data_IF_407009240770
#
_entry.id   IF_407009240770
#
_cell.length_a   1.000
_cell.length_b   1.000
_cell.length_c   1.000
_cell.angle_alpha   90.00
_cell.angle_beta   90.00
_cell.angle_gamma   90.00
#
_symmetry.space_group_name_H-M   'P 1'
#
loop_
_entity.id
_entity.type
_entity.pdbx_description
1 polymer ?
#
# COMPACT_ATOMS: atom_id res chain seq x y z
N UNK A 1 -12.84 -10.25 22.01
CA UNK A 1 -12.23 -8.75 21.93
C UNK A 1 -11.73 -8.77 21.40
N UNK A 2 -10.64 -7.41 20.97
CA UNK A 2 -9.49 -7.47 20.13
C UNK A 2 -8.50 -6.64 21.25
N UNK A 3 -7.66 -7.66 21.50
CA UNK A 3 -6.39 -7.01 22.23
C UNK A 3 -5.38 -5.55 21.11
N UNK A 4 -5.33 -4.47 22.28
CA UNK A 4 -4.58 -3.58 21.27
C UNK A 4 -2.90 -3.01 22.20
N UNK A 5 -1.30 -3.44 21.49
CA UNK A 5 -0.36 -3.16 22.64
C UNK A 5 0.74 -2.75 21.05
N UNK A 6 1.63 -1.78 21.80
CA UNK A 6 2.87 -1.27 21.33
C UNK A 6 3.78 -1.75 21.96
N UNK A 7 5.01 -1.17 21.31
CA UNK A 7 6.45 -1.35 21.98
C UNK A 7 7.60 -0.49 21.17
N UNK A 8 8.31 -0.13 21.56
CA UNK A 8 8.90 0.51 20.65
C UNK A 8 9.88 -0.44 19.86
N UNK A 9 10.01 -0.36 18.79
CA UNK A 9 10.85 -1.75 17.10
C UNK A 9 12.46 -1.27 17.01
N UNK A 10 11.97 0.03 16.58
CA UNK A 10 13.45 0.59 16.77
C UNK A 10 13.70 2.04 16.39
N UNK A 11 14.93 2.39 15.98
CA UNK A 11 15.19 3.85 15.35
C UNK A 11 15.96 4.24 14.06
N UNK A 12 15.43 5.65 13.54
CA UNK A 12 16.05 5.77 12.86
C UNK A 12 17.23 7.31 13.21
N UNK A 13 18.24 7.47 12.57
CA UNK A 13 19.02 8.68 13.17
C UNK A 13 18.90 10.16 12.68
N UNK A 14 17.66 9.76 11.77
CA UNK A 14 17.67 11.51 11.20
C UNK A 14 15.61 11.36 11.55
N UNK A 15 15.06 10.66 11.82
CA UNK A 15 13.26 10.47 11.89
C UNK A 15 12.91 10.51 13.17
N UNK A 16 13.74 9.68 14.01
CA UNK A 16 13.22 9.27 15.34
C UNK A 16 12.82 7.67 15.56
N UNK A 17 12.27 7.75 16.90
CA UNK A 17 11.56 6.05 17.00
C UNK A 17 10.57 5.48 16.23
N UNK A 18 10.66 4.09 15.76
CA UNK A 18 9.48 3.59 15.44
C UNK A 18 9.30 2.80 16.14
N UNK A 19 7.86 2.73 16.21
CA UNK A 19 7.04 2.18 16.95
C UNK A 19 6.66 0.24 16.37
N UNK A 20 5.97 -0.09 16.83
CA UNK A 20 5.44 -1.70 16.63
C UNK A 20 3.68 -1.68 17.03
N UNK A 21 2.84 -1.54 16.63
CA UNK A 21 1.51 -1.72 17.36
C UNK A 21 0.96 -3.27 16.93
N UNK A 22 0.55 -3.84 17.98
CA UNK A 22 -0.06 -4.96 17.65
C UNK A 22 -1.70 -5.12 18.06
N UNK A 23 -2.52 -5.78 16.87
CA UNK A 23 -4.07 -5.89 16.93
C UNK A 23 -3.76 -7.06 17.21
N UNK A 24 -4.99 -7.39 18.27
CA UNK A 24 -5.13 -9.21 18.37
C UNK A 24 -6.43 -9.92 18.64
N UNK A 25 -6.87 -10.39 17.56
CA UNK A 25 -7.87 -11.09 18.01
C UNK A 25 -7.67 -12.69 17.53
N UNK A 26 -8.59 -14.01 18.67
CA UNK A 26 -8.52 -15.24 18.32
C UNK A 26 -7.98 -15.77 17.31
N UNK A 27 -7.99 -15.40 15.72
CA UNK A 27 -7.73 -15.55 14.59
C UNK A 27 -7.15 -14.91 13.70
N UNK A 28 -6.82 -13.20 13.75
CA UNK A 28 -6.08 -13.00 13.33
C UNK A 28 -5.16 -11.78 14.17
N UNK A 29 -4.06 -11.85 13.67
CA UNK A 29 -2.92 -10.81 14.50
C UNK A 29 -2.72 -9.94 13.32
N UNK A 30 -2.22 -8.78 13.41
CA UNK A 30 -1.72 -7.70 12.73
C UNK A 30 -0.89 -7.01 13.64
N UNK A 31 0.68 -6.58 12.75
CA UNK A 31 1.23 -5.64 13.43
C UNK A 31 1.64 -4.70 11.98
N UNK A 32 1.59 -3.34 13.13
CA UNK A 32 1.68 -1.97 12.31
C UNK A 32 2.79 -1.66 13.10
N UNK A 33 3.52 -0.65 11.76
CA UNK A 33 4.57 0.27 12.25
C UNK A 33 4.12 1.44 12.09
N UNK A 34 4.81 2.19 12.33
CA UNK A 34 4.69 3.70 12.97
C UNK A 34 5.29 4.68 11.53
N UNK A 35 6.51 3.83 11.29
CA UNK A 35 6.78 4.49 9.79
C UNK A 35 6.03 3.38 8.72
N UNK A 36 6.16 4.52 7.93
CA UNK A 36 5.00 4.70 6.82
C UNK A 36 3.18 4.31 6.68
N UNK A 37 2.91 4.26 8.02
CA UNK A 37 1.73 3.47 8.56
C UNK A 37 1.39 1.78 7.68
N UNK A 38 2.86 0.89 7.92
CA UNK A 38 2.89 -0.04 7.41
C UNK A 38 2.44 -1.20 8.23
N UNK A 39 1.49 -1.94 7.12
CA UNK A 39 1.16 -3.51 7.62
C UNK A 39 2.49 -4.11 7.84
N UNK A 40 2.87 -4.41 8.56
CA UNK A 40 4.52 -5.90 8.56
C UNK A 40 3.85 -7.01 8.61
N UNK A 41 2.64 -7.62 9.04
CA UNK A 41 2.97 -9.05 9.07
C UNK A 41 1.29 -9.08 9.53
N UNK A 42 0.55 -9.89 8.70
CA UNK A 42 -1.13 -10.46 9.41
C UNK A 42 -1.05 -11.94 9.22
N UNK A 43 -0.85 -12.35 10.54
CA UNK A 43 -1.16 -14.07 10.82
C UNK A 43 -2.42 -14.25 11.02
N UNK A 44 -2.63 -15.31 9.88
CA UNK A 44 -4.13 -15.68 9.80
C UNK A 44 -4.35 -17.14 10.30
N UNK A 45 -5.14 -17.57 11.31
CA UNK A 45 -5.41 -18.81 11.26
C UNK A 45 -5.98 -19.79 9.99
N UNK A 46 -5.24 -20.62 9.33
CA UNK A 46 -6.14 -21.55 8.68
C UNK A 46 -6.65 -22.61 8.59
N UNK A 47 -7.06 -23.54 7.91
CA UNK A 47 -7.82 -24.35 8.45
C UNK A 47 -7.59 -25.80 9.29
N UNK A 48 -5.63 -25.70 9.27
CA UNK A 48 -5.01 -26.96 9.78
C UNK A 48 -4.77 -26.22 11.06
N UNK A 49 -5.63 -24.81 11.96
CA UNK A 49 -5.20 -24.14 12.80
C UNK A 49 -4.18 -23.51 13.77
N UNK A 50 -2.99 -23.42 12.15
CA UNK A 50 -2.03 -22.79 12.15
C UNK A 50 -1.89 -21.32 11.86
N UNK A 51 -1.16 -20.34 12.16
CA UNK A 51 -1.06 -19.41 12.07
C UNK A 51 -0.40 -19.04 11.13
N UNK A 52 -0.19 -18.45 10.51
CA UNK A 52 0.31 -17.82 8.81
C UNK A 52 0.91 -16.85 8.53
N UNK A 53 1.54 -16.00 8.35
CA UNK A 53 1.72 -14.77 7.90
C UNK A 53 1.01 -14.91 6.79
N UNK A 54 0.29 -13.93 5.97
CA UNK A 54 -0.26 -13.58 4.34
C UNK A 54 0.26 -12.08 3.90
N UNK A 55 1.08 -11.97 4.29
CA UNK A 55 1.55 -10.50 3.79
C UNK A 55 3.10 -10.52 3.61
N UNK A 56 3.44 -10.11 2.58
CA UNK A 56 5.36 -10.06 2.53
C UNK A 56 5.66 -8.97 3.34
N UNK A 57 6.86 -9.32 4.05
CA UNK A 57 6.88 -8.04 4.55
C UNK A 57 9.00 -8.18 4.58
N UNK A 58 9.50 -7.36 5.90
CA UNK A 58 11.05 -7.46 5.89
C UNK A 58 10.62 -7.96 8.18
N UNK A 59 12.19 -8.62 8.08
CA UNK A 59 12.19 -9.17 9.72
C UNK A 59 12.79 -7.79 10.25
N UNK A 60 13.59 -6.46 9.70
CA UNK A 60 14.14 -5.65 10.79
C UNK A 60 13.79 -4.28 9.69
N UNK A 61 13.90 -3.35 10.58
CA UNK A 61 13.79 -2.09 10.39
C UNK A 61 14.50 -1.62 8.53
N UNK A 62 15.44 -1.71 8.88
CA UNK A 62 16.38 -1.45 7.42
C UNK A 62 15.81 -2.01 5.65
N UNK A 63 15.39 -3.34 6.63
CA UNK A 63 14.44 -3.86 5.30
C UNK A 63 13.41 -2.93 4.58
N UNK A 64 12.81 -2.56 5.61
CA UNK A 64 11.72 -1.34 5.01
C UNK A 64 11.98 0.21 5.20
N UNK A 65 13.34 0.34 5.77
CA UNK A 65 14.36 2.15 4.80
C UNK A 65 14.59 1.89 3.65
N UNK A 66 15.18 0.54 3.18
CA UNK A 66 15.94 0.52 2.04
C UNK A 66 14.84 0.16 1.21
N UNK A 67 13.49 -0.17 1.19
CA UNK A 67 12.58 -0.95 0.25
C UNK A 67 12.39 0.35 -0.75
N UNK A 68 12.11 -0.81 -1.85
CA UNK A 68 11.66 -0.01 -3.01
C UNK A 68 10.09 -0.51 -3.70
N UNK A 69 9.34 -1.57 -2.85
CA UNK A 69 8.72 -2.21 -3.21
C UNK A 69 6.93 -1.93 -2.59
N UNK A 70 7.43 -1.18 -1.62
CA UNK A 70 6.55 -0.17 -0.95
C UNK A 70 5.63 -1.24 -0.17
N UNK A 71 6.31 -2.11 0.75
CA UNK A 71 5.74 -3.74 1.35
C UNK A 71 4.77 -3.11 2.35
N UNK A 72 3.25 -2.93 2.27
CA UNK A 72 2.40 -3.04 3.14
C UNK A 72 2.43 -1.53 3.81
N UNK A 73 3.14 -0.18 2.59
CA UNK A 73 3.41 1.01 3.41
C UNK A 73 1.80 1.49 2.42
N UNK A 74 1.70 2.70 3.81
CA UNK A 74 0.46 3.90 3.11
C UNK A 74 1.50 4.63 2.35
N UNK A 75 0.62 4.71 1.12
CA UNK A 75 1.13 5.24 -0.12
C UNK A 75 0.55 6.55 -0.41
N UNK A 76 1.24 7.55 -0.46
CA UNK A 76 0.31 8.98 -0.92
C UNK A 76 1.94 10.20 -0.95
N UNK A 77 0.98 11.39 -1.49
CA UNK A 77 -0.27 11.91 -1.51
C UNK A 77 -0.95 11.57 -2.49
N UNK A 78 -0.40 11.03 -3.61
CA UNK A 78 -1.54 10.09 -4.83
C UNK A 78 -0.59 9.11 -4.58
N UNK A 79 -1.47 8.09 -4.45
CA UNK A 79 -1.01 6.53 -4.96
C UNK A 79 -0.94 6.31 -6.70
N UNK A 80 -0.68 5.57 -7.30
CA UNK A 80 0.19 5.28 -8.19
C UNK A 80 0.76 6.10 -9.19
N UNK A 81 0.49 6.41 -10.68
CA UNK A 81 1.50 7.13 -11.68
C UNK A 81 0.48 8.54 -12.20
N UNK A 82 1.65 9.72 -12.08
CA UNK A 82 1.23 11.09 -12.56
C UNK A 82 2.32 10.90 -14.00
N UNK A 83 1.50 11.11 -15.11
CA UNK A 83 2.49 11.80 -16.63
C UNK A 83 3.27 12.43 -16.21
N UNK A 84 4.47 12.20 -16.78
CA UNK A 84 5.71 13.27 -16.31
C UNK A 84 5.65 13.78 -15.51
N UNK A 85 5.23 13.65 -13.97
CA UNK A 85 5.13 14.08 -12.86
C UNK A 85 4.31 15.82 -13.11
N UNK A 86 3.64 15.65 -14.12
CA UNK A 86 2.87 16.94 -14.35
C UNK A 86 1.39 17.21 -13.96
N UNK A 87 0.66 17.92 -13.21
CA UNK A 87 -0.45 18.50 -13.41
C UNK A 87 -1.03 19.85 -13.08
N UNK A 88 -1.83 19.79 -13.13
CA UNK A 88 -2.65 21.27 -13.81
C UNK A 88 -3.81 21.41 -12.46
N UNK A 89 -3.60 22.44 -11.41
CA UNK A 89 -4.89 22.45 -10.79
C UNK A 89 -5.33 23.83 -10.84
N UNK A 90 -6.51 24.69 -10.57
CA UNK A 90 -7.32 25.80 -10.48
C UNK A 90 -6.17 26.76 -11.75
N UNK A 91 -5.20 25.90 -12.94
CA UNK A 91 -4.70 26.66 -13.83
C UNK A 91 -3.24 26.59 -13.25
N UNK A 92 -2.72 26.49 -12.32
CA UNK A 92 -1.44 26.65 -12.08
C UNK A 92 -0.84 25.23 -12.14
N UNK A 93 0.21 25.29 -12.97
CA UNK A 93 1.23 24.01 -13.37
C UNK A 93 2.15 23.69 -12.29
N UNK A 94 1.72 22.53 -12.02
CA UNK A 94 2.72 21.60 -10.81
C UNK A 94 3.36 20.39 -11.68
N UNK A 95 4.70 20.82 -11.09
CA UNK A 95 6.03 19.70 -11.21
C UNK A 95 6.30 19.17 -10.39
N UNK A 96 5.82 17.51 -9.87
CA UNK A 96 6.65 16.28 -9.30
C UNK A 96 8.05 16.11 -9.76
N UNK A 97 8.90 15.42 -8.54
CA UNK A 97 9.98 14.45 -8.73
C UNK A 97 9.39 13.10 -9.82
N UNK A 98 10.39 13.29 -10.96
CA UNK A 98 10.33 11.77 -11.56
C UNK A 98 11.11 10.65 -11.17
N UNK A 99 10.63 9.91 -10.47
CA UNK A 99 10.78 8.73 -9.39
C UNK A 99 10.88 7.82 -10.27
N UNK A 100 9.55 7.38 -11.38
CA UNK A 100 9.62 5.66 -12.24
C UNK A 100 9.57 6.58 -13.37
N UNK A 101 10.67 5.88 -14.17
CA UNK A 101 11.16 6.88 -15.74
C UNK A 101 10.78 7.68 -16.37
N UNK A 102 9.96 8.14 -16.88
CA UNK A 102 9.43 9.41 -17.10
C UNK A 102 8.45 9.93 -16.48
N UNK A 103 7.72 9.64 -14.84
CA UNK A 103 6.98 9.78 -14.70
C UNK A 103 6.68 9.94 -12.63
N UNK A 104 5.84 10.45 -12.17
CA UNK A 104 6.11 10.59 -10.86
C UNK A 104 4.81 9.34 -10.48
N UNK A 105 5.54 8.35 -9.35
CA UNK A 105 5.27 7.24 -8.63
C UNK A 105 4.64 7.26 -7.23
N UNK A 106 3.90 7.29 -6.61
CA UNK A 106 3.33 6.75 -5.01
C UNK A 106 3.85 8.06 -4.34
N UNK A 107 3.18 9.33 -4.76
CA UNK A 107 3.59 10.47 -4.00
C UNK A 107 5.43 10.92 -3.80
N UNK A 108 5.98 10.27 -4.53
CA UNK A 108 7.40 11.01 -4.97
C UNK A 108 8.74 9.76 -4.31
N UNK A 109 9.31 10.87 -4.29
CA UNK A 109 11.03 10.31 -3.54
C UNK A 109 10.72 10.28 -2.26
N UNK A 110 10.29 10.96 -1.41
CA UNK A 110 9.57 11.07 -0.13
C UNK A 110 8.39 10.91 0.28
N UNK A 111 7.78 10.09 -0.44
CA UNK A 111 6.25 9.99 -0.25
C UNK A 111 5.85 9.40 1.33
N UNK A 112 4.59 8.80 1.72
CA UNK A 112 4.11 9.19 2.71
C UNK A 112 4.73 7.80 3.55
N UNK A 113 4.90 6.60 2.09
CA UNK A 113 5.82 5.46 2.66
C UNK A 113 6.88 5.78 3.74
N UNK A 114 7.61 6.52 3.53
CA UNK A 114 8.67 7.11 4.47
C UNK A 114 8.69 7.79 5.56
N UNK A 115 7.93 8.52 5.74
CA UNK A 115 7.53 9.30 7.18
C UNK A 115 7.00 8.38 8.28
N UNK A 116 7.82 8.39 9.56
CA UNK A 116 7.25 8.57 11.09
C UNK A 116 6.03 9.51 11.09
N UNK A 117 4.68 8.62 11.80
CA UNK A 117 3.67 9.09 11.36
C UNK A 117 3.51 8.53 13.08
N UNK A 118 2.60 10.32 13.68
CA UNK A 118 2.40 9.99 14.87
C UNK A 118 0.90 9.07 14.96
N UNK A 119 1.23 8.35 16.05
CA UNK A 119 -0.11 6.89 16.32
C UNK A 119 -0.48 7.04 17.63
N UNK A 120 -2.00 6.74 17.94
CA UNK A 120 -2.72 6.56 19.02
C UNK A 120 -3.40 6.15 19.05
N UNK A 121 -3.72 4.87 19.97
CA UNK A 121 -4.71 3.69 20.07
C UNK A 121 -5.87 4.57 20.22
N UNK A 122 -6.69 3.98 19.20
CA UNK A 122 -8.72 3.81 19.64
C UNK A 122 -9.10 2.42 20.05
N UNK A 123 -10.17 2.84 20.00
CA UNK A 123 -10.97 1.09 19.66
C UNK A 123 -10.61 0.14 19.12
N UNK A 124 -10.54 -0.94 19.46
CA UNK A 124 -10.04 -1.64 18.59
C UNK A 124 -9.08 -1.97 17.57
N UNK A 125 -8.12 -0.90 17.60
CA UNK A 125 -7.08 -0.44 16.88
C UNK A 125 -6.05 0.61 16.92
N UNK A 126 -5.47 1.28 16.20
CA UNK A 126 -4.41 2.26 16.21
C UNK A 126 -4.98 3.11 14.96
N UNK A 127 -4.70 4.38 15.45
CA UNK A 127 -5.05 5.93 14.77
C UNK A 127 -3.52 6.80 14.18
N UNK A 128 -3.27 6.58 13.16
CA UNK A 128 -1.96 7.31 12.93
C UNK A 128 -2.10 8.52 12.08
N UNK A 129 -1.18 9.36 12.33
CA UNK A 129 -1.81 11.08 11.58
C UNK A 129 -0.16 11.10 10.93
N UNK A 130 -0.43 11.81 10.02
CA UNK A 130 0.64 12.82 9.62
C UNK A 130 0.07 14.21 8.85
N UNK A 131 1.10 15.30 9.07
CA UNK A 131 0.61 16.28 8.66
C UNK A 131 1.85 16.41 7.05
N UNK A 132 1.22 17.15 5.70
CA UNK A 132 2.07 16.81 4.60
C UNK A 132 2.16 18.28 4.53
N UNK A 133 2.88 19.49 4.60
CA UNK A 133 3.38 21.19 4.51
C UNK A 133 2.72 21.15 2.78
N UNK A 134 2.79 22.27 2.85
CA UNK A 134 2.60 22.86 1.15
C UNK A 134 3.63 22.70 1.07
N UNK A 135 3.67 22.36 -0.76
CA UNK A 135 4.98 22.54 -1.60
C UNK A 135 5.83 20.60 -1.08
N UNK A 136 4.98 20.21 -0.33
CA UNK A 136 5.45 18.73 -0.06
C UNK A 136 5.82 17.62 -1.37
N UNK A 137 6.58 17.32 -1.81
CA UNK A 137 7.07 16.77 -2.72
C UNK A 137 6.19 17.15 -4.14
N UNK A 138 5.99 18.84 -3.88
CA UNK A 138 5.75 19.44 -5.26
C UNK A 138 4.34 19.59 -5.09
N UNK A 139 3.46 18.98 -4.26
CA UNK A 139 2.10 19.27 -3.94
C UNK A 139 1.70 20.86 -3.37
N UNK A 140 0.72 21.13 -3.64
CA UNK A 140 0.09 22.37 -3.47
C UNK A 140 -0.76 21.75 -2.04
N UNK A 141 -0.65 22.94 -0.97
CA UNK A 141 -1.37 22.76 0.03
C UNK A 141 -1.20 22.14 1.15
N UNK A 142 -0.83 21.94 2.52
CA UNK A 142 -0.81 21.44 3.81
C UNK A 142 -1.83 20.50 3.30
N UNK A 143 -1.73 19.34 3.85
CA UNK A 143 -2.88 18.07 4.16
C UNK A 143 -2.64 17.28 5.32
N UNK A 144 -3.23 17.65 5.88
CA UNK A 144 -3.70 16.76 7.16
C UNK A 144 -3.90 15.13 6.96
N UNK A 145 -3.41 14.69 7.14
CA UNK A 145 -4.07 12.88 6.92
C UNK A 145 -3.91 11.98 8.07
N UNK A 146 -4.48 10.88 7.60
CA UNK A 146 -4.90 9.66 8.96
C UNK A 146 -5.71 8.86 8.52
N UNK A 147 -4.79 7.57 8.85
CA UNK A 147 -5.23 6.46 8.94
C UNK A 147 -5.47 5.89 9.79
N UNK A 148 -6.74 5.15 10.30
CA UNK A 148 -6.81 4.06 11.17
C UNK A 148 -6.92 2.57 10.95
N UNK A 149 -6.40 2.03 11.89
CA UNK A 149 -5.84 0.09 11.37
C UNK A 149 -6.89 0.03 12.64
N UNK A 150 -8.35 -0.65 12.71
CA UNK A 150 -9.31 -1.30 13.26
C UNK A 150 -9.50 -2.85 13.22
N UNK A 151 -9.00 -4.00 14.21
CA UNK A 151 -9.75 -5.15 13.61
C UNK A 151 -10.51 -5.69 15.07
N UNK A 152 -11.82 -6.06 14.14
CA UNK A 152 -12.88 -6.97 14.75
C UNK A 152 -13.14 -8.20 14.36
N UNK A 153 -13.39 -8.97 14.97
CA UNK A 153 -12.83 -10.47 14.64
C UNK A 153 -11.71 -10.93 13.49
N UNK A 154 -12.45 -11.54 12.81
CA UNK A 154 -11.30 -11.35 11.64
C UNK A 154 -10.90 -10.21 10.44
N UNK A 155 -12.03 -9.44 10.54
CA UNK A 155 -11.61 -7.99 9.78
C UNK A 155 -11.03 -6.93 9.77
N UNK A 156 -9.72 -7.06 9.41
CA UNK A 156 -9.08 -5.53 9.21
C UNK A 156 -9.69 -4.56 8.47
N UNK A 157 -10.27 -3.66 9.12
CA UNK A 157 -10.69 -2.12 8.72
C UNK A 157 -9.79 -0.57 8.55
N UNK A 158 -9.74 -0.74 7.07
CA UNK A 158 -8.82 0.29 7.27
C UNK A 158 -9.42 1.58 6.43
N UNK A 159 -9.10 2.61 7.36
CA UNK A 159 -9.72 4.22 7.22
C UNK A 159 -8.67 5.03 7.05
N UNK A 160 -9.22 6.35 5.88
CA UNK A 160 -8.38 7.21 5.24
C UNK A 160 -9.21 8.53 5.45
N UNK A 161 -8.25 9.25 6.28
CA UNK A 161 -9.37 10.68 6.22
C UNK A 161 -8.12 11.83 5.80
N UNK A 162 -8.42 13.02 5.09
CA UNK A 162 -7.60 13.80 4.80
C UNK A 162 -8.16 14.99 4.55
N UNK A 163 -7.70 16.30 4.97
CA UNK A 163 -8.01 17.46 4.94
C UNK A 163 -6.94 18.27 4.14
N UNK A 164 -7.23 19.27 3.19
CA UNK A 164 -6.19 19.88 3.09
C UNK A 164 -6.56 21.51 2.74
N UNK A 165 -5.21 22.39 2.79
CA UNK A 165 -5.51 24.26 2.97
C UNK A 165 -5.78 24.93 1.70
N UNK A 166 -5.44 24.20 0.50
CA UNK A 166 -5.63 24.17 -0.80
C UNK A 166 -6.66 23.14 -1.74
N UNK A 167 -6.57 23.25 -2.71
CA UNK A 167 -6.97 22.17 -3.58
C UNK A 167 -6.09 21.61 -3.96
N UNK A 168 -5.64 20.30 -3.65
CA UNK A 168 -4.72 19.16 -4.11
C UNK A 168 -5.21 17.98 -4.34
N UNK A 169 -4.78 17.44 -5.16
CA UNK A 169 -5.18 15.96 -5.66
C UNK A 169 -4.61 14.93 -4.27
N UNK A 170 -5.73 14.17 -4.06
CA UNK A 170 -5.26 13.01 -2.94
C UNK A 170 -5.56 11.68 -3.04
N UNK A 171 -5.10 10.99 -3.33
CA UNK A 171 -5.56 9.40 -3.58
C UNK A 171 -4.34 8.47 -2.66
N UNK A 172 -5.01 7.88 -1.68
CA UNK A 172 -4.36 7.32 -0.73
C UNK A 172 -4.75 5.51 -0.95
N UNK A 173 -3.59 5.04 -0.70
CA UNK A 173 -4.13 3.15 -0.51
C UNK A 173 -2.94 3.00 0.38
N UNK A 174 -3.26 1.31 0.72
CA UNK A 174 -1.85 0.81 1.04
C UNK A 174 -1.69 -0.46 0.40
N UNK A 175 -0.34 -0.76 0.47
CA UNK A 175 0.18 -1.49 -0.76
C UNK A 175 1.04 -2.60 -0.24
N UNK A 176 0.32 -3.52 0.50
CA UNK A 176 0.24 -5.00 1.01
C UNK A 176 0.26 -5.63 -0.20
N UNK A 177 1.45 -6.43 -0.15
CA UNK A 177 1.13 -8.06 -1.17
C UNK A 177 1.17 -8.76 -0.15
N UNK A 178 0.13 -9.89 -1.14
CA UNK A 178 -0.50 -10.93 -0.28
C UNK A 178 -0.11 -12.42 -0.74
N UNK A 179 0.49 -12.68 0.08
CA UNK A 179 0.13 -14.50 -0.14
C UNK A 179 -0.32 -15.14 0.72
N UNK A 180 -1.99 -15.67 0.67
CA UNK A 180 -3.14 -16.36 1.32
C UNK A 180 -2.05 -18.26 1.92
N UNK A 181 -0.97 -17.90 0.40
CA UNK A 181 -0.37 -19.58 1.28
C UNK A 181 0.91 -19.40 1.93
N UNK A 182 0.96 -18.24 2.85
CA UNK A 182 1.76 -18.13 3.74
C UNK A 182 3.52 -17.20 2.76
N UNK A 183 4.14 -15.51 3.46
CA UNK A 183 4.79 -15.05 2.57
C UNK A 183 5.82 -15.94 2.23
N UNK A 184 6.25 -17.19 3.05
CA UNK A 184 7.38 -18.08 2.57
C UNK A 184 7.10 -18.71 1.09
N UNK A 185 5.24 -18.94 0.68
CA UNK A 185 5.61 -19.38 -0.07
C UNK A 185 6.15 -18.76 -1.83
N UNK A 186 6.20 -19.77 -2.71
CA UNK A 186 7.00 -19.14 -3.82
C UNK A 186 6.57 -17.89 -4.98
N UNK A 187 5.23 -18.76 -5.46
CA UNK A 187 4.41 -17.69 -5.78
C UNK A 187 3.02 -17.50 -5.56
N UNK A 188 2.16 -17.63 -6.05
CA UNK A 188 0.53 -16.91 -5.85
C UNK A 188 -0.74 -17.78 -6.94
N UNK A 189 -0.20 -18.87 -7.61
CA UNK A 189 -0.48 -18.97 -9.01
C UNK A 189 -1.21 -20.24 -8.72
N UNK A 190 -1.48 -20.86 -7.50
CA UNK A 190 -2.65 -21.94 -7.09
C UNK A 190 -3.32 -20.43 -6.46
N UNK A 191 -3.69 -19.33 -6.60
CA UNK A 191 -4.98 -18.10 -5.79
C UNK A 191 -5.49 -18.05 -6.99
N UNK A 192 -6.88 -18.39 -6.36
CA UNK A 192 -8.32 -18.02 -7.32
C UNK A 192 -8.76 -16.76 -6.98
N UNK A 193 -8.32 -16.12 -8.19
CA UNK A 193 -8.80 -14.33 -7.92
C UNK A 193 -10.69 -14.21 -8.33
N UNK A 194 -10.88 -13.60 -7.83
CA UNK A 194 -12.33 -12.55 -8.36
C UNK A 194 -12.40 -11.39 -8.21
N UNK A 195 -12.85 -10.51 -9.37
CA UNK A 195 -12.57 -9.07 -8.93
C UNK A 195 -14.04 -8.32 -9.93
N UNK A 196 -14.62 -7.41 -9.15
CA UNK A 196 -15.91 -7.52 -9.57
C UNK A 196 -15.77 -5.56 -9.64
N UNK A 197 -15.23 -5.91 -11.70
CA UNK A 197 -15.29 -4.71 -12.12
C UNK A 197 -15.56 -5.23 -13.54
N UNK A 198 -16.49 -4.06 -14.10
CA UNK A 198 -17.24 -4.28 -15.38
C UNK A 198 -15.72 -3.90 -16.76
N UNK A 199 -15.18 -2.74 -16.26
CA UNK A 199 -13.98 -2.40 -17.14
C UNK A 199 -12.32 -2.33 -16.45
N UNK A 200 -11.78 -2.04 -17.12
CA UNK A 200 -10.82 -2.25 -16.85
C UNK A 200 -9.42 -0.90 -17.89
N UNK A 201 -8.53 -0.24 -17.06
CA UNK A 201 -7.88 0.97 -17.55
C UNK A 201 -6.59 -0.13 -18.66
N UNK A 202 -6.49 0.06 -19.65
CA UNK A 202 -5.29 -0.35 -20.47
C UNK A 202 -4.30 0.54 -20.67
N UNK A 203 -2.75 0.93 -20.50
CA UNK A 203 -2.01 1.36 -20.15
C UNK A 203 -1.02 0.87 -21.30
N UNK A 204 -0.20 2.42 -21.55
CA UNK A 204 0.90 2.94 -22.18
C UNK A 204 2.21 1.64 -21.45
N UNK A 205 3.09 1.78 -22.62
CA UNK A 205 4.32 1.09 -22.40
C UNK A 205 5.21 1.82 -20.56
N UNK A 206 4.54 3.29 -20.56
CA UNK A 206 5.43 4.16 -19.50
C UNK A 206 3.94 3.39 -18.36
N UNK A 207 3.14 2.70 -18.02
CA UNK A 207 2.38 2.34 -17.57
C UNK A 207 1.12 3.72 -16.97
N UNK A 208 1.17 4.26 -17.76
CA UNK A 208 0.15 5.28 -17.64
C UNK A 208 -1.39 4.89 -18.23
N UNK A 209 -2.40 5.10 -18.02
CA UNK A 209 -3.23 4.68 -18.34
C UNK A 209 -3.93 5.50 -19.83
N UNK A 210 -4.03 5.08 -21.06
CA UNK A 210 -4.30 5.88 -22.56
C UNK A 210 -5.56 6.64 -22.64
N UNK A 211 -6.57 6.91 -21.36
CA UNK A 211 -7.59 7.37 -21.30
C UNK A 211 -8.95 6.76 -21.76
N UNK A 212 -8.61 5.33 -22.41
CA UNK A 212 -10.13 4.78 -22.37
C UNK A 212 -10.55 3.79 -21.53
N UNK A 213 -11.33 3.64 -21.13
CA UNK A 213 -11.74 2.69 -20.55
C UNK A 213 -12.41 1.18 -21.55
N UNK A 214 -11.75 -0.22 -21.04
CA UNK A 214 -12.51 -1.04 -21.56
C UNK A 214 -13.02 -2.03 -21.12
N UNK A 215 -14.47 -2.25 -21.55
CA UNK A 215 -14.95 -3.12 -21.05
C UNK A 215 -15.01 -4.33 -20.72
N UNK A 216 -14.69 -5.09 -19.65
CA UNK A 216 -14.34 -6.69 -19.82
C UNK A 216 -15.45 -7.43 -20.41
N UNK A 217 -14.97 -7.73 -21.51
CA UNK A 217 -15.57 -8.88 -22.25
C UNK A 217 -15.14 -9.91 -21.91
N UNK A 218 -16.21 -11.14 -20.91
CA UNK A 218 -16.22 -12.46 -20.59
C UNK A 218 -16.74 -12.90 -21.93
N UNK A 219 -15.93 -13.98 -21.88
CA UNK A 219 -15.88 -15.34 -22.82
C UNK A 219 -16.94 -16.25 -22.12
N UNK A 220 -18.10 -16.29 -22.04
CA UNK A 220 -19.01 -17.15 -21.04
C UNK A 220 -19.88 -16.67 -20.02
N UNK A 221 -20.92 -16.68 -19.62
CA UNK A 221 -21.95 -15.07 -19.61
C UNK A 221 -21.85 -16.12 -17.53
N UNK A 222 -22.28 -14.72 -17.05
CA UNK A 222 -22.36 -14.61 -15.45
C UNK A 222 -21.81 -14.93 -14.43
N UNK A 223 -21.09 -14.09 -14.02
CA UNK A 223 -19.93 -14.27 -12.87
C UNK A 223 -18.77 -14.90 -12.96
N UNK A 224 -17.70 -13.76 -11.81
CA UNK A 224 -15.92 -14.20 -11.79
C UNK A 224 -15.08 -14.40 -12.93
N UNK A 225 -14.82 -13.58 -13.42
CA UNK A 225 -13.33 -14.13 -14.23
C UNK A 225 -12.58 -14.98 -12.50
N UNK A 226 -12.44 -15.69 -12.80
CA UNK A 226 -11.70 -16.84 -11.92
C UNK A 226 -10.59 -16.59 -12.96
N UNK A 227 -9.58 -15.73 -12.57
CA UNK A 227 -8.53 -15.60 -13.45
C UNK A 227 -7.40 -17.11 -12.38
N UNK A 228 -7.43 -18.28 -12.55
CA UNK A 228 -6.17 -18.97 -12.24
C UNK A 228 -4.85 -18.24 -12.82
N UNK A 229 -4.00 -17.65 -11.95
CA UNK A 229 -2.94 -17.28 -12.21
C UNK A 229 -2.02 -18.60 -12.81
N UNK A 230 -2.61 -19.33 -13.73
CA UNK A 230 -1.97 -20.50 -14.40
C UNK A 230 0.24 -20.07 -14.68
N UNK A 231 0.67 -20.65 -14.18
CA UNK A 231 2.46 -20.91 -14.99
C UNK A 231 2.36 -21.29 -16.20
N UNK A 232 2.48 -20.16 -16.90
CA UNK A 232 2.33 -20.70 -18.71
C UNK A 232 4.28 -20.08 -18.41
N UNK A 233 4.51 -21.27 -19.29
CA UNK A 233 6.27 -21.28 -19.30
C UNK A 233 6.87 -19.83 -20.29
N UNK A 234 6.64 -18.98 -19.37
CA UNK A 234 7.73 -17.99 -19.58
C UNK A 234 8.84 -18.42 -20.84
N UNK A 235 9.23 -17.69 -21.93
CA UNK A 235 10.66 -18.04 -22.44
C UNK A 235 11.70 -17.23 -21.72
N UNK A 236 12.93 -17.67 -21.28
CA UNK A 236 13.57 -16.95 -20.70
C UNK A 236 13.33 -15.50 -20.47
N UNK A 237 13.52 -15.16 -19.40
CA UNK A 237 13.68 -13.44 -19.56
C UNK A 237 15.06 -13.75 -19.23
N UNK A 238 15.85 -12.94 -20.21
CA UNK A 238 17.41 -12.50 -19.20
C UNK A 238 17.45 -12.29 -17.74
N UNK A 239 18.69 -12.27 -17.88
CA UNK A 239 18.98 -11.40 -16.16
C UNK A 239 18.05 -10.25 -15.35
N UNK A 240 17.04 -10.47 -14.65
CA UNK A 240 16.52 -9.48 -13.77
C UNK A 240 17.65 -8.50 -13.92
N UNK A 241 17.62 -7.05 -14.95
CA UNK A 241 18.01 -5.98 -14.48
C UNK A 241 17.10 -5.36 -13.05
N UNK A 242 17.94 -4.67 -12.78
CA UNK A 242 17.09 -3.76 -11.72
C UNK A 242 16.72 -2.90 -11.96
N UNK A 243 15.57 -3.35 -11.56
CA UNK A 243 14.16 -1.46 -11.10
C UNK A 243 14.57 -0.83 -10.16
#
# INVERSE_FOLDING_TARGET
MTVVSHQQWGSMSDLGSVDKWVLQSPRVRVEILTLGAIIRSVLCRGQNGQMEDVVLGYDDLKGYVSDKRYLGAVVGRVANRIARGHFVVEGEEFQLDVNNGLNALHGGLRGFNKAIWNATQVKDGVSLSLTSPDGDQGYPGEVQVSVSYTLQGETLTTEYRAQSSKTTPINLTNHSYFNLAGQGTADIYDHQVSIFAESYLPVDETSIPTGKSLVLVLYHGNVKATIIIQSQSVPSLGPLETW
#
